data_IF_345608895038
#
_entry.id   IF_345608895038
#
_cell.length_a   1.000
_cell.length_b   1.000
_cell.length_c   1.000
_cell.angle_alpha   90.00
_cell.angle_beta   90.00
_cell.angle_gamma   90.00
#
_symmetry.space_group_name_H-M   'P 1'
#
loop_
_entity.id
_entity.type
_entity.pdbx_description
1 polymer ?
#
# COMPACT_ATOMS: atom_id res chain seq x y z
N UNK A 1 20.75 -14.98 -13.28
CA UNK A 1 19.25 -15.86 -13.80
C UNK A 1 19.06 -14.71 -14.60
N UNK A 2 18.27 -15.53 -15.93
CA UNK A 2 17.65 -14.92 -17.25
C UNK A 2 16.30 -13.56 -16.48
N UNK A 3 16.40 -12.94 -16.91
CA UNK A 3 15.11 -11.55 -17.04
C UNK A 3 14.12 -12.92 -17.53
N UNK A 4 12.85 -11.86 -16.46
CA UNK A 4 11.77 -12.52 -17.26
C UNK A 4 11.06 -11.54 -17.86
N UNK A 5 10.24 -12.51 -18.97
CA UNK A 5 9.46 -11.53 -19.89
C UNK A 5 8.06 -11.35 -19.51
N UNK A 6 7.64 -10.24 -18.45
CA UNK A 6 6.46 -10.18 -17.58
C UNK A 6 5.93 -8.60 -18.75
N UNK A 7 4.75 -9.45 -18.61
CA UNK A 7 3.44 -8.31 -19.37
C UNK A 7 2.72 -8.10 -18.23
N UNK A 8 2.41 -7.22 -17.94
CA UNK A 8 2.07 -6.03 -16.82
C UNK A 8 0.93 -5.43 -17.36
N UNK A 9 -0.58 -5.56 -17.32
CA UNK A 9 -1.63 -5.22 -17.62
C UNK A 9 -2.20 -4.19 -16.64
N UNK A 10 -2.21 -2.92 -16.92
CA UNK A 10 -2.24 -2.42 -16.16
C UNK A 10 -2.45 -0.40 -16.50
N UNK A 11 -3.77 0.44 -16.09
CA UNK A 11 -3.48 1.56 -16.29
C UNK A 11 -2.69 2.47 -15.80
N UNK A 12 -2.30 3.80 -16.58
CA UNK A 12 -1.19 4.73 -16.47
C UNK A 12 -1.68 5.13 -15.10
N UNK A 13 -0.97 4.47 -14.06
CA UNK A 13 -1.28 5.49 -12.65
C UNK A 13 -0.42 6.48 -12.17
N UNK A 14 0.49 6.95 -13.31
CA UNK A 14 1.43 8.40 -12.60
C UNK A 14 0.93 9.42 -12.24
N UNK A 15 -0.87 10.07 -12.94
CA UNK A 15 -1.21 11.13 -12.40
C UNK A 15 -2.27 10.97 -11.79
N UNK A 16 -2.33 9.82 -10.65
CA UNK A 16 -3.46 8.90 -9.45
C UNK A 16 -3.24 9.59 -8.41
N UNK A 17 -3.58 9.91 -7.27
CA UNK A 17 -3.60 9.70 -5.78
C UNK A 17 -2.51 8.85 -5.34
N UNK A 18 -2.89 7.70 -6.04
CA UNK A 18 -2.58 6.32 -5.49
C UNK A 18 -1.90 5.99 -6.72
N UNK A 19 -0.08 5.80 -6.00
CA UNK A 19 0.50 5.64 -6.78
C UNK A 19 1.42 4.38 -7.01
N UNK A 20 1.18 3.46 -5.81
CA UNK A 20 2.25 2.33 -5.93
C UNK A 20 2.31 1.57 -7.00
N UNK A 21 1.23 1.68 -7.76
CA UNK A 21 1.36 0.92 -8.90
C UNK A 21 2.62 1.47 -9.95
N UNK A 22 2.98 2.43 -10.10
CA UNK A 22 3.69 3.38 -11.12
C UNK A 22 5.06 2.78 -10.43
N UNK A 23 4.94 3.09 -9.03
CA UNK A 23 5.91 3.16 -8.27
C UNK A 23 6.66 1.45 -8.69
N UNK A 24 6.01 1.09 -8.36
CA UNK A 24 6.18 -0.39 -8.66
C UNK A 24 6.60 -0.98 -10.12
N UNK A 25 5.78 -0.68 -11.07
CA UNK A 25 5.80 -1.10 -12.30
C UNK A 25 7.84 -0.27 -12.62
N UNK A 26 8.15 1.22 -12.71
CA UNK A 26 9.68 1.69 -12.67
C UNK A 26 10.45 0.47 -11.87
N UNK A 27 10.17 -0.08 -10.70
CA UNK A 27 11.44 -1.36 -10.03
C UNK A 27 11.16 -2.19 -10.87
N UNK A 28 9.96 -2.67 -10.93
CA UNK A 28 9.77 -4.07 -12.00
C UNK A 28 10.15 -4.40 -13.43
N UNK A 29 11.23 -2.60 -13.99
CA UNK A 29 11.20 -2.52 -15.40
C UNK A 29 12.52 -2.98 -15.42
N UNK A 30 13.22 -2.42 -13.98
CA UNK A 30 14.50 -2.60 -13.77
C UNK A 30 15.41 -4.01 -13.26
N UNK A 31 14.38 -4.97 -13.32
CA UNK A 31 14.30 -6.63 -12.87
C UNK A 31 13.86 -7.11 -13.82
N UNK A 32 12.73 -7.34 -14.75
CA UNK A 32 12.44 -7.94 -16.03
C UNK A 32 12.56 -7.28 -17.37
N UNK A 33 12.19 -7.75 -18.41
CA UNK A 33 11.68 -7.35 -19.40
C UNK A 33 10.46 -6.94 -19.68
N UNK A 34 9.87 -5.90 -18.95
CA UNK A 34 8.99 -5.28 -18.70
C UNK A 34 8.13 -4.86 -19.65
N UNK A 35 6.87 -5.43 -20.24
CA UNK A 35 5.66 -4.60 -21.27
C UNK A 35 4.61 -4.20 -20.66
N UNK A 36 4.22 -3.19 -20.90
CA UNK A 36 3.29 -2.60 -20.10
C UNK A 36 2.19 -2.78 -21.42
N UNK A 37 0.27 -3.10 -20.80
CA UNK A 37 -0.71 -3.15 -21.46
C UNK A 37 -1.33 -2.63 -21.18
N UNK A 38 -2.17 -1.27 -21.47
CA UNK A 38 -3.27 -0.48 -20.78
C UNK A 38 -4.28 -0.20 -21.62
N UNK A 39 -4.57 -1.08 -23.03
CA UNK A 39 -5.30 -0.99 -23.73
C UNK A 39 -6.60 -1.63 -23.48
N UNK A 40 -8.08 -1.96 -23.72
CA UNK A 40 -8.87 -2.98 -23.58
C UNK A 40 -8.52 -3.82 -24.71
N UNK A 41 -9.18 -5.20 -24.65
CA UNK A 41 -8.81 -6.07 -25.61
C UNK A 41 -9.26 -7.29 -25.19
N UNK A 42 -8.72 -8.42 -26.02
CA UNK A 42 -9.06 -9.93 -26.31
C UNK A 42 -7.50 -10.55 -25.81
N UNK A 43 -7.34 -11.43 -24.91
CA UNK A 43 -6.20 -11.74 -24.46
C UNK A 43 -4.99 -12.28 -24.96
N UNK A 44 -5.39 -13.12 -26.21
CA UNK A 44 -4.71 -14.18 -27.19
C UNK A 44 -4.06 -12.42 -28.05
N UNK A 45 -5.17 -11.32 -28.54
CA UNK A 45 -4.85 -10.73 -29.76
C UNK A 45 -4.04 -9.98 -28.84
N UNK A 46 -3.94 -9.27 -27.74
CA UNK A 46 -3.33 -9.02 -26.93
C UNK A 46 -1.51 -9.61 -27.14
N UNK A 47 -1.50 -10.75 -26.93
CA UNK A 47 0.07 -11.82 -26.98
C UNK A 47 0.27 -11.39 -28.03
N UNK A 48 -0.74 -11.31 -29.57
CA UNK A 48 0.34 -12.25 -30.57
C UNK A 48 0.66 -10.62 -31.17
N UNK A 49 0.12 -9.51 -29.97
CA UNK A 49 1.01 -8.12 -30.91
C UNK A 49 2.11 -7.67 -29.78
N UNK A 50 2.69 -8.84 -28.83
CA UNK A 50 3.91 -8.16 -28.17
C UNK A 50 5.14 -8.93 -28.84
N UNK A 51 6.39 -7.51 -28.82
CA UNK A 51 7.52 -7.83 -29.84
C UNK A 51 8.31 -9.20 -28.56
N UNK A 52 7.65 -10.11 -27.37
CA UNK A 52 8.04 -11.11 -27.04
C UNK A 52 6.97 -11.63 -26.31
N UNK A 53 7.06 -13.08 -26.40
CA UNK A 53 5.73 -14.06 -25.53
C UNK A 53 6.11 -13.57 -24.29
N UNK A 54 5.22 -13.34 -23.31
CA UNK A 54 5.88 -13.03 -22.09
C UNK A 54 5.61 -14.56 -21.33
N UNK A 55 6.50 -14.46 -19.86
CA UNK A 55 6.48 -15.80 -19.39
C UNK A 55 5.66 -15.59 -18.04
N UNK A 56 5.31 -14.51 -18.08
CA UNK A 56 4.36 -14.31 -16.90
C UNK A 56 3.37 -13.10 -17.50
N UNK A 57 2.20 -13.34 -16.68
CA UNK A 57 1.07 -11.86 -16.78
C UNK A 57 0.73 -11.77 -15.75
N UNK A 58 0.88 -10.52 -15.07
CA UNK A 58 0.46 -9.50 -13.96
C UNK A 58 -0.78 -8.72 -14.47
N UNK A 59 -1.79 -9.10 -13.56
CA UNK A 59 -2.99 -8.09 -13.80
C UNK A 59 -3.05 -7.11 -12.40
N UNK A 60 -2.96 -5.82 -12.76
CA UNK A 60 -3.44 -4.64 -11.87
C UNK A 60 -4.51 -4.58 -11.71
N UNK A 61 -5.73 -5.34 -10.46
CA UNK A 61 -6.58 -5.55 -9.96
C UNK A 61 -7.88 -6.40 -10.99
N UNK A 62 -8.65 -6.57 -10.31
CA UNK A 62 -9.94 -6.84 -11.32
C UNK A 62 -10.96 -5.63 -11.24
N UNK A 63 -10.54 -4.46 -9.96
CA UNK A 63 -11.16 -2.83 -10.43
C UNK A 63 -10.96 -2.27 -11.55
N UNK A 64 -11.86 -1.97 -12.00
CA UNK A 64 -11.69 -0.89 -13.51
C UNK A 64 -10.79 -0.02 -13.33
N UNK A 65 -10.64 0.82 -12.12
CA UNK A 65 -9.76 1.88 -12.14
C UNK A 65 -8.29 1.60 -12.14
N UNK A 66 -7.72 -0.25 -12.20
CA UNK A 66 -6.63 -0.51 -12.20
C UNK A 66 -6.21 -0.54 -13.49
N UNK A 67 -6.98 -1.27 -13.88
CA UNK A 67 -6.26 -2.00 -15.39
C UNK A 67 -7.57 -1.91 -16.70
N UNK A 68 -6.78 -1.82 -17.26
CA UNK A 68 -8.34 -1.95 -19.12
C UNK A 68 -9.05 -3.15 -18.67
N UNK A 69 -10.22 -3.45 -19.68
CA UNK A 69 -11.23 -4.24 -19.57
C UNK A 69 -10.47 -5.30 -20.84
N UNK A 70 -9.78 -6.75 -20.38
CA UNK A 70 -9.32 -7.81 -20.73
C UNK A 70 -10.25 -8.69 -21.16
N UNK A 71 -10.32 -9.76 -21.63
CA UNK A 71 -11.54 -10.66 -22.01
C UNK A 71 -10.35 -12.16 -22.38
N UNK A 72 -11.27 -12.77 -22.14
CA UNK A 72 -10.46 -14.37 -22.23
C UNK A 72 -9.54 -14.85 -21.11
N UNK A 73 -9.37 -14.22 -20.34
CA UNK A 73 -8.46 -14.69 -19.61
C UNK A 73 -8.49 -16.36 -18.71
N UNK A 74 -9.77 -16.69 -18.73
CA UNK A 74 -10.03 -18.02 -18.87
C UNK A 74 -9.23 -19.20 -19.56
N UNK A 75 -9.30 -18.57 -20.78
CA UNK A 75 -8.30 -19.02 -22.06
C UNK A 75 -6.77 -19.06 -21.90
N UNK A 76 -6.47 -18.70 -21.51
CA UNK A 76 -4.75 -18.45 -20.90
C UNK A 76 -3.86 -19.56 -20.76
N UNK A 77 -2.98 -20.03 -21.46
CA UNK A 77 -2.00 -21.38 -20.97
C UNK A 77 -0.72 -20.31 -20.33
N UNK A 78 -0.46 -19.03 -20.86
CA UNK A 78 0.45 -18.68 -20.32
C UNK A 78 0.00 -18.25 -18.84
N UNK A 79 0.74 -18.55 -17.46
CA UNK A 79 0.69 -18.21 -16.20
C UNK A 79 0.58 -16.96 -16.26
N UNK A 80 -0.72 -16.61 -15.58
CA UNK A 80 -1.12 -15.35 -14.93
C UNK A 80 -1.24 -15.18 -13.05
N UNK A 81 -1.06 -13.45 -12.91
CA UNK A 81 -1.50 -13.41 -11.43
C UNK A 81 -1.80 -12.23 -11.19
N UNK A 82 -2.76 -11.60 -10.32
CA UNK A 82 -3.42 -10.30 -10.04
C UNK A 82 -2.41 -9.66 -8.59
N UNK A 83 -2.87 -8.41 -8.39
CA UNK A 83 -2.25 -7.53 -7.72
C UNK A 83 -3.24 -7.12 -7.25
N UNK A 84 -4.29 -7.45 -6.09
CA UNK A 84 -5.68 -7.33 -5.33
C UNK A 84 -5.76 -6.00 -4.28
N UNK A 85 -5.75 -4.83 -5.11
CA UNK A 85 -6.34 -3.14 -3.94
C UNK A 85 -7.96 -3.41 -3.46
N UNK A 86 -7.41 -2.99 -2.21
CA UNK A 86 -9.10 -2.53 -1.44
C UNK A 86 -9.71 -3.80 -1.15
N UNK A 87 -9.36 -4.69 -0.74
CA UNK A 87 -10.32 -6.24 -0.45
C UNK A 87 -11.37 -6.31 -0.47
N UNK A 88 -12.40 -5.40 -0.17
CA UNK A 88 -13.50 -5.16 0.18
C UNK A 88 -14.56 -4.38 -0.75
N UNK A 89 -13.70 -4.14 -2.13
CA UNK A 89 -14.54 -3.54 -3.30
C UNK A 89 -15.29 -4.68 -3.82
N UNK A 90 -16.18 -4.68 -4.03
CA UNK A 90 -16.79 -5.73 -4.62
C UNK A 90 -16.76 -7.25 -4.63
N UNK A 91 -16.67 -7.91 -3.56
CA UNK A 91 -15.53 -9.35 -3.10
C UNK A 91 -16.44 -9.81 -3.67
N UNK A 92 -17.76 -10.18 -3.74
CA UNK A 92 -18.74 -11.43 -4.35
C UNK A 92 -18.01 -11.14 -6.04
N UNK A 93 -18.04 -10.50 -6.71
CA UNK A 93 -18.41 -10.32 -8.08
C UNK A 93 -16.42 -11.18 -8.46
N UNK A 94 -15.55 -10.47 -7.25
CA UNK A 94 -14.06 -10.18 -7.92
C UNK A 94 -14.04 -11.88 -7.44
N UNK A 95 -14.32 -12.55 -6.20
CA UNK A 95 -14.20 -13.76 -6.43
C UNK A 95 -14.70 -14.93 -7.39
N UNK A 96 -15.99 -14.89 -7.99
CA UNK A 96 -16.43 -15.44 -9.04
C UNK A 96 -15.91 -15.26 -9.99
N UNK A 97 -15.13 -13.97 -9.93
CA UNK A 97 -13.35 -13.92 -11.64
C UNK A 97 -12.33 -14.58 -11.10
N UNK A 98 -12.17 -14.48 -10.00
CA UNK A 98 -10.79 -15.79 -9.62
C UNK A 98 -11.44 -16.96 -9.65
N UNK A 99 -12.44 -17.67 -9.27
CA UNK A 99 -13.05 -19.14 -9.19
C UNK A 99 -12.55 -18.99 -11.22
N UNK A 100 -13.40 -18.54 -11.86
CA UNK A 100 -13.16 -17.96 -13.82
C UNK A 100 -11.99 -18.41 -14.05
N UNK A 101 -11.16 -17.31 -14.11
CA UNK A 101 -10.00 -16.85 -14.10
C UNK A 101 -9.03 -17.86 -13.76
N UNK A 102 -8.85 -18.52 -12.42
CA UNK A 102 -7.85 -19.32 -12.23
C UNK A 102 -6.10 -18.68 -11.87
N UNK A 103 -6.37 -17.54 -11.75
CA UNK A 103 -5.14 -17.09 -11.38
C UNK A 103 -3.97 -17.77 -10.63
N UNK A 104 -2.91 -18.16 -11.12
CA UNK A 104 -1.64 -18.72 -10.47
C UNK A 104 -1.51 -18.21 -8.90
N UNK A 105 -1.19 -16.91 -9.32
CA UNK A 105 -0.83 -15.73 -7.63
C UNK A 105 -1.36 -14.80 -7.95
N UNK A 106 -1.62 -14.82 -6.34
CA UNK A 106 -3.04 -13.36 -5.82
C UNK A 106 -2.09 -12.74 -4.81
N UNK A 107 -1.66 -11.78 -5.24
CA UNK A 107 -0.83 -10.94 -4.63
C UNK A 107 -1.63 -9.96 -3.71
N UNK A 108 -1.95 -10.06 -2.81
CA UNK A 108 -2.29 -9.37 -1.95
C UNK A 108 -2.26 -8.51 -0.27
N UNK A 109 -2.22 -7.20 -0.09
CA UNK A 109 -2.07 -6.48 0.48
C UNK A 109 -2.11 -6.52 2.31
N UNK A 110 -3.49 -7.41 2.33
CA UNK A 110 -4.50 -7.74 3.85
C UNK A 110 -4.44 -9.30 3.81
N UNK A 111 -3.69 -9.68 4.32
CA UNK A 111 -3.29 -11.47 5.15
C UNK A 111 -4.67 -11.71 5.46
N UNK A 112 -5.05 -11.25 6.70
CA UNK A 112 -6.09 -11.59 7.47
C UNK A 112 -7.19 -11.16 6.77
N UNK A 113 -7.71 -9.93 6.60
CA UNK A 113 -8.63 -10.05 5.83
C UNK A 113 -9.23 -11.17 4.41
N UNK A 114 -7.88 -11.10 3.51
CA UNK A 114 -7.93 -12.67 2.66
C UNK A 114 -8.35 -13.68 3.42
N UNK A 115 -7.72 -14.22 4.01
CA UNK A 115 -7.72 -15.37 4.81
C UNK A 115 -9.37 -15.63 5.33
N UNK A 116 -10.25 -14.35 5.46
CA UNK A 116 -11.58 -14.33 6.34
C UNK A 116 -12.28 -14.72 4.50
N UNK A 117 -11.73 -13.50 3.79
CA UNK A 117 -12.80 -13.22 2.81
C UNK A 117 -12.59 -13.86 1.31
N UNK A 118 -11.76 -14.73 1.30
CA UNK A 118 -11.39 -15.24 0.24
C UNK A 118 -10.74 -16.41 0.48
N UNK A 119 -11.36 -17.21 1.45
CA UNK A 119 -10.55 -18.56 1.82
C UNK A 119 -9.90 -19.65 0.93
N UNK A 120 -11.27 -19.97 0.13
CA UNK A 120 -11.53 -20.83 -1.17
C UNK A 120 -9.73 -20.89 -1.80
N UNK A 121 -9.43 -19.16 -2.23
CA UNK A 121 -8.06 -18.82 -2.76
C UNK A 121 -6.65 -19.19 -2.01
N UNK A 122 -6.93 -19.69 -1.10
CA UNK A 122 -5.46 -19.35 -0.07
C UNK A 122 -4.15 -19.93 -0.52
N UNK A 123 -4.44 -21.23 -1.58
CA UNK A 123 -3.23 -21.65 -1.54
C UNK A 123 -2.34 -20.85 -2.75
N UNK A 124 -3.08 -20.13 -3.58
CA UNK A 124 -2.62 -19.08 -4.14
C UNK A 124 -2.40 -17.80 -3.77
N UNK A 125 -2.16 -17.06 -2.44
CA UNK A 125 -2.21 -16.06 -2.06
C UNK A 125 -1.01 -16.21 -1.96
N UNK A 126 -0.62 -14.70 -1.94
CA UNK A 126 0.77 -14.26 -1.78
C UNK A 126 0.79 -12.91 -0.93
N UNK A 127 1.14 -13.08 0.19
CA UNK A 127 1.30 -11.81 0.97
C UNK A 127 2.12 -10.50 0.58
N UNK A 128 1.75 -9.65 -0.26
CA UNK A 128 2.12 -8.56 -0.58
C UNK A 128 2.03 -7.12 0.07
N UNK A 129 2.79 -6.76 1.06
CA UNK A 129 2.41 -5.69 1.74
C UNK A 129 2.33 -4.61 1.21
N UNK A 130 1.31 -3.49 1.71
CA UNK A 130 2.23 -2.22 1.50
C UNK A 130 3.38 -1.65 1.15
N UNK A 131 3.84 -0.40 0.54
CA UNK A 131 5.35 0.05 0.33
C UNK A 131 5.57 1.26 -0.46
N UNK A 132 6.43 2.10 0.17
CA UNK A 132 6.90 3.43 -0.33
C UNK A 132 8.22 3.26 -1.09
N UNK A 133 8.07 4.21 -2.14
CA UNK A 133 9.41 4.64 -3.00
C UNK A 133 9.89 5.75 -2.17
N UNK A 134 11.93 5.15 -2.19
CA UNK A 134 12.62 5.97 -1.26
C UNK A 134 13.22 7.47 -2.06
N UNK A 135 12.74 7.54 -2.95
CA UNK A 135 12.51 9.14 -3.55
C UNK A 135 11.40 10.06 -3.92
N UNK A 136 10.58 9.20 -3.12
CA UNK A 136 9.31 10.21 -2.75
C UNK A 136 9.57 10.18 -0.92
N UNK A 137 8.97 9.62 -0.58
CA UNK A 137 8.94 9.27 0.92
C UNK A 137 10.36 8.98 2.17
N UNK A 138 10.87 10.09 2.05
CA UNK A 138 12.46 9.88 3.08
C UNK A 138 12.30 11.20 4.35
N UNK A 139 12.85 10.99 4.78
CA UNK A 139 13.17 11.93 6.48
C UNK A 139 14.05 13.32 5.01
N UNK A 140 13.12 14.18 4.72
CA UNK A 140 13.60 15.31 4.86
C UNK A 140 14.29 16.24 5.80
N UNK A 141 14.52 15.91 7.19
CA UNK A 141 15.45 16.71 8.05
C UNK A 141 14.88 18.07 8.40
N UNK A 142 13.91 18.18 8.38
CA UNK A 142 13.12 19.62 8.13
C UNK A 142 12.79 19.36 9.65
N UNK A 143 12.69 20.82 10.36
CA UNK A 143 12.35 21.19 11.35
C UNK A 143 11.11 20.91 11.63
N UNK A 144 10.20 20.01 12.68
CA UNK A 144 9.32 19.38 13.22
C UNK A 144 8.53 20.57 13.93
N UNK A 145 7.61 21.29 12.87
CA UNK A 145 6.83 22.52 13.25
C UNK A 145 5.54 22.12 13.76
N UNK A 146 5.37 20.95 13.57
CA UNK A 146 3.44 20.63 13.59
C UNK A 146 3.69 19.74 14.69
N UNK A 147 2.85 20.18 15.65
CA UNK A 147 3.09 19.36 16.83
C UNK A 147 2.20 17.90 16.52
N UNK A 148 1.31 18.18 16.56
CA UNK A 148 -0.09 16.82 15.90
C UNK A 148 -0.24 16.93 14.49
N UNK A 149 -0.48 16.14 13.74
CA UNK A 149 -1.08 15.54 12.91
C UNK A 149 -1.86 14.81 12.20
N UNK A 150 -3.06 15.22 11.42
CA UNK A 150 -3.61 14.10 10.50
C UNK A 150 -4.18 14.68 9.20
N UNK A 151 -3.67 13.91 8.09
CA UNK A 151 -4.13 14.26 6.87
C UNK A 151 -5.03 13.31 6.67
N UNK A 152 -6.15 13.32 6.06
CA UNK A 152 -6.67 12.47 5.20
C UNK A 152 -8.46 12.73 5.47
N UNK A 153 -9.30 11.47 4.69
CA UNK A 153 -10.56 11.25 5.39
C UNK A 153 -10.78 10.67 6.96
N UNK A 154 -11.96 11.49 7.91
CA UNK A 154 -12.48 11.53 8.84
C UNK A 154 -14.15 10.82 8.71
N UNK A 155 -14.58 10.18 7.80
CA UNK A 155 -15.78 10.03 7.55
C UNK A 155 -16.43 8.93 8.83
N UNK A 156 -17.40 9.21 9.63
CA UNK A 156 -17.17 8.26 11.00
C UNK A 156 -17.55 7.09 10.44
N UNK A 157 -18.26 6.55 9.38
CA UNK A 157 -18.83 5.02 9.13
C UNK A 157 -17.54 4.57 8.63
N UNK A 158 -16.70 5.22 8.35
CA UNK A 158 -15.74 4.50 7.74
C UNK A 158 -14.37 4.41 8.77
N UNK A 159 -14.17 5.45 9.43
CA UNK A 159 -13.26 5.60 10.12
C UNK A 159 -13.35 5.96 11.46
N UNK A 160 -14.21 5.73 12.61
CA UNK A 160 -14.84 6.03 13.49
C UNK A 160 -13.52 6.65 14.56
N UNK A 161 -12.87 5.96 14.99
CA UNK A 161 -11.74 6.19 15.57
C UNK A 161 -10.93 7.56 15.73
N UNK A 162 -10.47 7.64 14.00
CA UNK A 162 -10.17 8.98 13.30
C UNK A 162 -10.81 10.06 13.46
N UNK A 163 -11.84 9.90 13.22
CA UNK A 163 -13.15 10.51 13.85
C UNK A 163 -13.10 11.17 14.88
N UNK A 164 -12.95 10.33 16.42
CA UNK A 164 -13.16 10.82 17.53
C UNK A 164 -11.98 11.49 17.47
N UNK A 165 -10.73 11.28 17.71
CA UNK A 165 -9.55 11.76 17.33
C UNK A 165 -9.55 13.41 16.74
N UNK A 166 -10.00 13.56 15.80
CA UNK A 166 -10.26 14.48 15.15
C UNK A 166 -11.23 15.26 16.02
N UNK A 167 -12.16 14.87 16.17
CA UNK A 167 -13.61 15.33 17.64
C UNK A 167 -12.72 16.28 18.78
N UNK A 168 -12.05 15.16 19.60
CA UNK A 168 -11.08 15.25 20.48
C UNK A 168 -10.15 16.78 20.74
N UNK A 169 -9.55 16.66 19.65
CA UNK A 169 -8.17 17.24 19.00
C UNK A 169 -8.65 18.83 18.44
N UNK A 170 -10.11 19.06 18.51
CA UNK A 170 -10.68 20.03 17.03
C UNK A 170 -10.72 21.27 17.82
N UNK A 171 -10.18 21.44 19.32
CA UNK A 171 -9.83 23.07 19.51
C UNK A 171 -8.46 23.46 20.42
N UNK A 172 -7.58 21.95 20.01
CA UNK A 172 -6.44 22.39 20.45
C UNK A 172 -5.60 23.22 19.30
N UNK A 173 -4.74 24.21 19.55
CA UNK A 173 -4.26 24.64 18.34
C UNK A 173 -2.70 24.13 18.13
N UNK A 174 -2.47 22.96 18.91
CA UNK A 174 -1.04 22.20 18.88
C UNK A 174 -1.50 21.53 17.42
N UNK A 175 -2.90 20.78 17.18
CA UNK A 175 -3.37 19.91 15.86
C UNK A 175 -3.79 20.86 14.49
N UNK A 176 -3.61 19.82 13.53
CA UNK A 176 -3.39 20.34 12.31
C UNK A 176 -4.09 19.28 11.28
N UNK A 177 -5.57 19.49 11.53
CA UNK A 177 -6.00 18.75 10.48
C UNK A 177 -6.21 18.86 8.74
N UNK A 178 -5.80 18.48 8.07
CA UNK A 178 -5.91 18.51 6.20
C UNK A 178 -6.96 17.47 5.71
N UNK A 179 -7.49 17.58 4.63
CA UNK A 179 -8.67 17.37 4.31
C UNK A 179 -7.84 16.12 2.87
N UNK A 180 -8.71 15.49 2.66
CA UNK A 180 -7.89 14.39 1.78
C UNK A 180 -8.19 15.26 0.24
N UNK A 181 -7.33 14.94 -0.68
CA UNK A 181 -7.40 15.87 -1.80
C UNK A 181 -8.63 15.56 -2.59
N UNK A 182 -9.50 14.35 -2.23
CA UNK A 182 -10.42 13.89 -3.30
C UNK A 182 -9.59 12.59 -3.56
N UNK A 183 -10.34 11.67 -4.37
CA UNK A 183 -10.26 10.17 -5.23
C UNK A 183 -9.77 10.45 -6.49
N UNK A 184 -9.06 10.11 -6.86
CA UNK A 184 -8.55 9.43 -8.63
C UNK A 184 -7.22 10.18 -9.00
N UNK A 185 -7.60 11.02 -10.31
CA UNK A 185 -6.81 12.22 -10.91
C UNK A 185 -6.02 12.95 -9.75
N UNK A 186 -5.09 13.91 -9.78
CA UNK A 186 -4.20 14.91 -8.86
C UNK A 186 -4.95 15.64 -9.65
N UNK A 187 -6.00 16.93 -9.01
CA UNK A 187 -6.42 17.70 -9.52
C UNK A 187 -5.66 18.99 -8.67
N UNK A 188 -5.66 19.35 -7.63
CA UNK A 188 -4.98 20.02 -6.52
C UNK A 188 -4.87 19.50 -5.03
N UNK A 189 -3.95 19.57 -4.17
CA UNK A 189 -3.69 19.11 -2.86
C UNK A 189 -2.27 18.67 -2.47
N UNK A 190 -2.02 17.91 -1.11
CA UNK A 190 -1.40 17.52 -0.41
C UNK A 190 -0.84 15.88 -1.31
N UNK A 191 -0.12 15.72 -1.92
CA UNK A 191 0.09 14.36 -3.22
C UNK A 191 1.24 14.22 -3.17
N UNK A 192 2.06 12.87 -3.10
CA UNK A 192 3.29 13.26 -3.66
C UNK A 192 4.34 13.49 -2.61
N UNK A 193 5.31 14.16 -3.29
CA UNK A 193 6.82 14.91 -2.50
C UNK A 193 5.87 15.98 -1.45
N UNK A 194 5.14 16.85 -2.17
CA UNK A 194 4.69 18.02 -1.31
C UNK A 194 3.34 17.13 0.06
N UNK A 195 3.07 15.92 0.12
CA UNK A 195 2.51 15.05 1.23
C UNK A 195 3.51 14.71 2.01
N UNK A 196 4.68 14.02 1.57
CA UNK A 196 5.64 13.42 2.15
C UNK A 196 6.38 14.69 2.90
N UNK A 197 6.68 15.83 2.36
CA UNK A 197 7.34 16.90 3.28
C UNK A 197 6.42 17.30 4.39
N UNK A 198 4.90 17.07 4.06
CA UNK A 198 3.91 17.89 5.11
C UNK A 198 3.95 16.90 6.29
N UNK A 199 4.40 15.57 6.24
CA UNK A 199 4.58 14.43 7.50
C UNK A 199 5.23 14.83 7.74
N UNK A 200 6.60 15.05 7.14
CA UNK A 200 8.11 15.14 8.03
C UNK A 200 7.91 16.42 8.66
N UNK A 201 7.53 17.49 9.10
CA UNK A 201 7.25 18.31 9.43
C UNK A 201 6.58 17.88 10.75
N UNK A 202 5.94 16.74 10.87
CA UNK A 202 4.86 16.67 12.69
C UNK A 202 6.02 15.79 13.32
N UNK A 203 5.15 16.41 14.39
CA UNK A 203 6.23 15.45 15.88
C UNK A 203 5.29 13.95 15.82
N UNK A 204 3.63 14.16 15.48
CA UNK A 204 3.38 13.10 15.98
C UNK A 204 1.99 13.01 14.72
N UNK A 205 1.79 11.58 13.84
CA UNK A 205 1.16 11.91 12.60
C UNK A 205 0.02 11.11 13.15
N UNK A 206 -1.43 11.42 13.48
CA UNK A 206 -2.28 10.48 14.14
C UNK A 206 -3.59 10.04 12.31
N UNK A 207 -3.41 8.24 13.19
CA UNK A 207 -4.37 7.69 12.17
C UNK A 207 -4.85 6.12 12.54
N UNK A 208 -6.03 5.44 11.87
CA UNK A 208 -5.83 4.36 12.39
C UNK A 208 -5.89 3.46 10.85
N UNK A 209 -6.66 2.32 11.54
CA UNK A 209 -6.90 0.99 10.41
C UNK A 209 -8.05 0.76 9.72
N UNK A 210 -8.88 2.18 9.92
CA UNK A 210 -10.22 1.87 9.66
C UNK A 210 -11.60 0.48 10.19
N UNK A 211 -12.91 0.72 9.69
CA UNK A 211 -13.81 -0.42 9.83
C UNK A 211 -13.06 -1.74 9.53
N UNK A 212 -12.05 -2.25 8.33
CA UNK A 212 -11.65 -3.15 8.06
C UNK A 212 -10.47 -3.57 8.61
N UNK A 213 -9.68 -2.66 9.19
CA UNK A 213 -8.89 -2.94 10.31
C UNK A 213 -7.65 -3.50 8.96
N UNK A 214 -7.22 -2.90 8.36
CA UNK A 214 -6.12 -2.71 7.67
C UNK A 214 -5.05 -2.13 7.66
N UNK A 215 -3.72 -2.82 7.70
CA UNK A 215 -2.40 -2.27 7.33
C UNK A 215 -2.50 -1.06 6.28
N UNK A 216 -3.12 0.00 6.19
CA UNK A 216 -2.93 0.98 5.17
C UNK A 216 -1.64 1.88 4.80
N UNK A 217 -1.38 2.12 3.91
CA UNK A 217 -0.04 2.49 2.93
C UNK A 217 0.45 3.95 4.08
N UNK A 218 -0.49 4.58 4.90
CA UNK A 218 0.20 5.21 5.55
C UNK A 218 0.82 4.86 6.80
N UNK A 219 1.08 3.86 7.31
CA UNK A 219 1.42 3.29 8.15
C UNK A 219 3.11 3.17 7.71
N UNK A 220 3.15 3.37 6.60
CA UNK A 220 4.54 2.74 5.72
C UNK A 220 5.52 4.49 5.66
N UNK A 221 4.70 5.23 4.73
CA UNK A 221 4.34 6.72 4.57
C UNK A 221 5.14 7.28 5.36
N UNK A 222 4.15 7.11 6.71
CA UNK A 222 4.82 8.28 8.14
C UNK A 222 6.20 7.92 8.38
N UNK A 223 6.44 6.24 8.79
CA UNK A 223 7.46 6.36 9.22
C UNK A 223 8.73 6.12 8.18
N UNK A 224 8.79 6.20 6.91
CA UNK A 224 9.37 6.37 5.83
C UNK A 224 9.57 8.43 6.02
N UNK A 225 8.54 9.02 6.57
CA UNK A 225 9.03 10.37 6.49
C UNK A 225 9.84 11.11 7.73
N UNK A 226 9.93 9.62 8.85
CA UNK A 226 10.82 9.93 9.71
C UNK A 226 9.96 11.12 10.95
N UNK A 227 8.60 10.45 10.79
CA UNK A 227 7.44 10.87 11.90
C UNK A 227 6.99 10.30 12.84
N UNK A 228 7.03 10.29 14.18
CA UNK A 228 6.27 9.60 15.17
C UNK A 228 4.53 9.11 14.36
N UNK A 229 4.63 7.83 13.82
CA UNK A 229 3.41 7.33 13.75
C UNK A 229 2.75 6.76 15.26
N UNK A 230 0.99 7.20 15.42
CA UNK A 230 0.19 6.89 16.39
C UNK A 230 -0.69 6.23 15.69
N UNK A 231 -1.33 4.70 15.81
CA UNK A 231 -2.29 4.41 15.21
C UNK A 231 -2.73 3.03 15.62
N UNK A 232 -3.95 2.77 14.96
CA UNK A 232 -4.66 1.91 15.91
C UNK A 232 -3.42 0.81 15.55
N UNK A 233 -3.08 -0.67 16.43
CA UNK A 233 -2.22 -2.05 16.06
C UNK A 233 -3.22 -3.25 15.65
N UNK A 234 -2.34 -4.28 14.95
CA UNK A 234 -2.91 -5.16 14.80
C UNK A 234 -1.79 -6.52 14.08
N UNK A 235 -2.40 -7.62 14.56
CA UNK A 235 -1.46 -9.00 14.43
C UNK A 235 -0.55 -9.08 13.35
N UNK A 236 -1.35 -8.20 12.07
CA UNK A 236 -0.48 -8.47 10.97
C UNK A 236 0.18 -6.98 10.57
N UNK A 237 0.16 -6.09 11.66
CA UNK A 237 0.98 -5.10 11.48
C UNK A 237 2.56 -5.25 12.58
N UNK A 238 2.31 -6.49 13.33
CA UNK A 238 2.94 -6.95 14.53
C UNK A 238 4.33 -7.83 13.23
N UNK A 239 3.62 -8.65 12.35
CA UNK A 239 4.24 -9.00 11.51
C UNK A 239 5.26 -8.89 10.57
N UNK A 240 4.52 -7.23 10.29
CA UNK A 240 5.10 -6.80 9.37
C UNK A 240 6.29 -6.01 9.67
N UNK A 241 6.57 -6.11 11.18
CA UNK A 241 7.51 -5.43 12.18
C UNK A 241 7.05 -3.95 12.83
N UNK A 242 5.53 -3.87 12.36
CA UNK A 242 5.48 -2.63 13.04
C UNK A 242 4.99 -2.97 15.31
N UNK A 243 6.10 -2.62 15.83
CA UNK A 243 6.00 -3.13 17.26
C UNK A 243 5.67 -2.23 18.32
N UNK A 244 4.62 -1.79 18.82
CA UNK A 244 4.19 -0.69 20.03
C UNK A 244 5.27 -0.86 20.87
N UNK A 245 5.45 1.05 20.59
CA UNK A 245 6.68 1.31 21.63
C UNK A 245 8.09 1.49 21.31
N UNK A 246 8.03 0.46 20.03
CA UNK A 246 9.65 0.29 19.40
C UNK A 246 9.91 0.96 18.11
N UNK A 247 8.57 0.83 17.22
CA UNK A 247 9.08 1.29 15.38
C UNK A 247 7.73 2.24 15.48
N UNK A 248 6.39 2.42 16.59
CA UNK A 248 5.56 3.05 16.18
C UNK A 248 5.08 2.54 17.62
N UNK A 249 3.62 4.08 17.63
CA UNK A 249 3.02 3.50 18.90
C UNK A 249 1.26 3.17 18.41
N UNK A 250 0.88 2.23 19.52
CA UNK A 250 -0.61 1.86 19.53
C UNK A 250 -1.31 2.94 20.41
N UNK A 251 -2.48 3.50 19.63
CA UNK A 251 -3.30 3.77 20.19
C UNK A 251 -4.87 3.46 19.88
N UNK A 252 -5.96 3.70 20.95
CA UNK A 252 -7.08 3.45 20.91
C UNK A 252 -8.29 4.21 21.97
N UNK A 253 -9.41 4.02 21.67
CA UNK A 253 -10.09 4.62 22.28
C UNK A 253 -10.19 5.23 24.05
N UNK A 254 -9.13 4.86 24.78
CA UNK A 254 -9.10 4.81 25.83
C UNK A 254 -7.88 5.61 26.38
N UNK A 255 -6.55 5.18 24.93
CA UNK A 255 -4.87 5.72 25.77
C UNK A 255 -5.03 6.78 25.06
N UNK A 256 -5.36 6.85 23.68
CA UNK A 256 -4.64 8.19 23.00
C UNK A 256 -4.63 9.56 23.12
N UNK A 257 -5.55 9.92 24.01
CA UNK A 257 -4.90 11.50 24.44
C UNK A 257 -3.59 11.61 25.51
N UNK A 258 -3.43 10.44 27.10
CA UNK A 258 -2.40 10.48 27.34
C UNK A 258 -1.46 9.78 26.71
N UNK A 259 -0.93 9.35 25.88
CA UNK A 259 -0.25 8.31 24.53
C UNK A 259 0.24 9.93 24.18
N UNK A 260 -0.55 10.61 23.54
CA UNK A 260 -0.09 11.50 22.72
C UNK A 260 0.84 12.92 23.34
N UNK A 261 0.08 13.22 24.83
CA UNK A 261 0.69 14.37 25.49
C UNK A 261 2.43 13.29 25.43
N UNK A 262 2.13 12.51 26.51
CA UNK A 262 3.66 11.66 26.75
C UNK A 262 4.52 12.26 25.79
N UNK A 263 4.62 11.51 24.04
CA UNK A 263 5.03 11.52 23.27
C UNK A 263 5.55 12.85 22.64
N UNK A 264 4.73 13.93 23.37
CA UNK A 264 5.15 15.30 22.46
C UNK A 264 6.12 15.66 23.41
N UNK A 265 6.06 15.27 24.98
CA UNK A 265 7.15 15.52 25.74
C UNK A 265 8.16 15.15 25.98
N UNK A 266 8.34 13.64 25.48
CA UNK A 266 9.07 12.75 25.77
C UNK A 266 10.18 12.54 24.68
N UNK A 267 10.49 13.56 23.58
CA UNK A 267 11.52 13.79 22.93
C UNK A 267 12.28 12.61 22.58
N UNK A 268 13.65 12.25 23.30
CA UNK A 268 14.55 11.50 23.08
C UNK A 268 13.85 10.27 22.57
N UNK A 269 13.11 9.58 23.59
CA UNK A 269 12.37 8.52 23.37
C UNK A 269 11.40 8.73 21.64
N UNK A 270 10.75 9.51 21.41
CA UNK A 270 10.18 9.68 20.21
C UNK A 270 10.95 9.47 19.16
N UNK A 271 12.43 10.50 19.15
CA UNK A 271 13.11 10.33 17.70
C UNK A 271 13.76 8.15 17.84
N UNK A 272 14.14 8.37 18.97
CA UNK A 272 14.45 6.74 19.13
C UNK A 272 13.25 5.74 18.74
N UNK A 273 12.15 5.55 18.63
CA UNK A 273 10.65 5.33 17.88
C UNK A 273 10.75 5.49 16.63
N UNK A 274 11.17 6.67 16.10
CA UNK A 274 11.01 7.12 14.83
C UNK A 274 12.60 6.79 13.96
N UNK A 275 13.55 6.45 14.87
CA UNK A 275 14.48 6.30 14.07
C UNK A 275 14.66 4.74 13.76
N UNK A 276 13.88 3.54 14.37
CA UNK A 276 13.66 2.38 14.23
C UNK A 276 12.41 1.81 13.49
N UNK A 277 11.31 2.60 13.15
CA UNK A 277 10.49 2.64 12.12
C UNK A 277 11.11 3.55 10.80
N UNK A 278 11.86 4.26 11.03
CA UNK A 278 12.43 4.50 9.63
C UNK A 278 13.60 3.43 9.09
N UNK A 279 14.15 2.96 10.16
CA UNK A 279 15.33 1.30 9.48
C UNK A 279 14.25 0.49 8.99
N UNK A 280 13.50 0.35 9.40
CA UNK A 280 12.11 -0.99 9.42
C UNK A 280 11.85 -0.49 7.99
N UNK A 281 11.21 0.20 7.84
CA UNK A 281 10.69 0.85 5.98
C UNK A 281 12.05 0.76 5.48
N UNK A 282 12.84 1.08 5.58
CA UNK A 282 14.45 1.02 4.66
C UNK A 282 14.66 -0.20 4.40
N UNK A 283 14.60 -1.22 5.71
CA UNK A 283 15.00 -2.52 4.83
C UNK A 283 14.07 -3.53 4.56
N UNK A 284 13.08 -3.45 4.67
CA UNK A 284 11.28 -4.33 4.48
C UNK A 284 10.71 -3.85 3.47
N UNK A 285 9.89 -2.81 3.36
CA UNK A 285 8.98 -1.55 3.03
C UNK A 285 9.23 -0.97 2.07
N UNK A 286 10.09 -1.10 1.19
CA UNK A 286 10.73 -0.13 0.40
C UNK A 286 10.02 -0.79 -0.97
N UNK A 287 9.46 -0.24 -2.11
CA UNK A 287 8.97 -0.83 -3.28
C UNK A 287 10.45 -1.56 -3.90
N UNK A 288 11.41 -1.35 -4.04
CA UNK A 288 12.62 -1.95 -4.45
C UNK A 288 12.58 -3.57 -3.76
N UNK A 289 12.37 -3.71 -2.75
CA UNK A 289 11.82 -5.11 -1.87
C UNK A 289 11.29 -5.78 -2.12
N UNK A 290 9.73 -5.15 -2.45
CA UNK A 290 8.45 -5.31 -3.01
C UNK A 290 8.51 -5.93 -4.12
N UNK A 291 9.04 -5.01 -5.36
CA UNK A 291 9.42 -5.81 -6.59
C UNK A 291 10.36 -7.17 -6.66
N UNK A 292 11.35 -6.69 -5.62
CA UNK A 292 12.34 -7.89 -5.84
C UNK A 292 11.61 -9.18 -5.54
N UNK A 293 10.53 -9.17 -4.55
CA UNK A 293 9.93 -10.04 -3.59
C UNK A 293 8.87 -10.93 -4.62
N UNK A 294 8.47 -9.79 -5.26
CA UNK A 294 7.29 -10.03 -6.58
C UNK A 294 8.18 -11.18 -7.91
N UNK A 295 9.24 -10.33 -8.06
CA UNK A 295 9.96 -11.05 -9.38
C UNK A 295 9.98 -12.62 -8.78
N UNK A 296 11.05 -12.67 -7.40
CA UNK A 296 11.66 -13.98 -6.91
C UNK A 296 10.43 -15.09 -6.73
N UNK A 297 9.11 -14.50 -6.43
CA UNK A 297 8.29 -15.54 -6.17
C UNK A 297 7.62 -15.61 -7.39
N UNK A 298 7.38 -15.09 -8.44
CA UNK A 298 7.21 -15.25 -9.86
C UNK A 298 8.05 -16.26 -10.18
N UNK A 299 8.85 -16.41 -10.09
CA UNK A 299 10.29 -16.96 -10.68
C UNK A 299 10.65 -18.21 -10.55
N UNK A 300 9.62 -18.25 -8.85
CA UNK A 300 10.18 -19.84 -8.23
C UNK A 300 8.70 -20.64 -8.51
N UNK A 301 7.33 -19.96 -8.77
CA UNK A 301 6.13 -20.59 -9.26
C UNK A 301 6.42 -21.18 -10.92
N UNK A 302 7.51 -20.24 -11.83
CA UNK A 302 7.68 -20.56 -13.19
C UNK A 302 9.07 -21.73 -13.29
N UNK A 303 9.16 -22.10 -11.68
CA UNK A 303 10.90 -23.03 -11.94
C UNK A 303 10.12 -24.32 -11.66
N UNK A 304 8.85 -24.18 -11.41
CA UNK A 304 8.01 -25.50 -10.49
C UNK A 304 6.84 -25.92 -11.26
N UNK A 305 6.83 -25.46 -12.47
CA UNK A 305 5.65 -25.97 -13.52
C UNK A 305 6.45 -25.68 -14.97
#
# INVERSE_FOLDING_TARGET
>A
MKRINLLFITKDRSQQLERSSYYLERELAKLTNLVIWNRDGYILDIINQLPVNPDFILLNDYKPEYRPYIRGLQDLQIPHGTLMHDLHYKLSKRNHLIHLEKPALIFCHYREAFKKWLPDHIHRFVWFPHHVPTDIFFNFQTPKDIPLLMIGATYPHIYPFRHKIAQHYTRDHRFVQRSHPGYGVVKKGLTGERYAKEISRAKIFLTCDSVHHFPLLKYFEVLACGTLLAASGSQELIDLGFVDGKTFVVIDDMNFPEKVEYYLQNEELRNQIVSNGLTLIQQRHTTEVRAIEMVNTIQRFLQSH
#
